data_IF_401146231771
#
_entry.id   IF_401146231771
#
_cell.length_a   1.000
_cell.length_b   1.000
_cell.length_c   1.000
_cell.angle_alpha   90.00
_cell.angle_beta   90.00
_cell.angle_gamma   90.00
#
_symmetry.space_group_name_H-M   'P 1'
#
loop_
_entity.id
_entity.type
_entity.pdbx_description
1 polymer ?
#
# COMPACT_ATOMS: atom_id res chain seq x y z
N UNK A 1 30.77 -68.54 45.76
CA UNK A 1 30.20 -67.58 44.91
C UNK A 1 31.52 -67.07 44.07
N UNK A 2 30.97 -66.56 42.71
CA UNK A 2 32.49 -65.91 42.01
C UNK A 2 31.91 -64.50 41.83
N UNK A 3 32.30 -63.37 41.74
CA UNK A 3 32.53 -62.12 41.48
C UNK A 3 33.24 -61.83 40.64
N UNK A 4 33.32 -60.25 40.03
CA UNK A 4 33.57 -59.83 38.71
C UNK A 4 33.87 -57.96 39.14
N UNK A 5 35.08 -57.42 39.16
CA UNK A 5 35.53 -56.04 39.25
C UNK A 5 36.00 -55.91 38.04
N UNK A 6 34.52 -55.01 37.05
CA UNK A 6 35.01 -54.56 35.94
C UNK A 6 35.02 -52.70 36.01
N UNK A 7 35.95 -52.33 35.78
CA UNK A 7 36.30 -50.64 35.32
C UNK A 7 35.88 -50.69 33.93
N UNK A 8 34.76 -49.89 34.02
CA UNK A 8 34.33 -49.65 32.58
C UNK A 8 35.25 -47.95 32.47
N UNK A 9 36.03 -47.95 31.18
CA UNK A 9 36.04 -46.13 30.42
C UNK A 9 34.60 -45.49 30.24
N UNK A 10 35.25 -44.40 30.73
CA UNK A 10 34.03 -43.30 30.45
C UNK A 10 33.51 -42.99 29.10
N UNK A 11 34.08 -43.60 28.59
CA UNK A 11 34.13 -43.65 26.52
C UNK A 11 33.92 -44.77 25.91
N UNK A 12 33.14 -44.59 24.57
CA UNK A 12 33.09 -45.81 24.22
C UNK A 12 34.61 -46.22 22.99
N UNK A 13 35.02 -47.16 23.89
CA UNK A 13 36.34 -47.57 23.64
C UNK A 13 36.01 -48.52 22.34
N UNK A 14 36.43 -49.04 20.88
CA UNK A 14 36.10 -49.80 20.11
C UNK A 14 37.13 -51.14 19.81
N UNK A 15 37.90 -51.06 21.09
CA UNK A 15 38.81 -52.36 21.04
C UNK A 15 38.42 -53.08 21.60
N UNK A 16 39.19 -54.31 21.91
CA UNK A 16 39.12 -55.90 23.33
C UNK A 16 39.47 -54.72 24.45
N UNK A 17 38.56 -54.69 25.34
CA UNK A 17 38.86 -54.63 26.88
C UNK A 17 39.41 -55.76 27.64
N UNK A 18 40.56 -55.38 27.81
CA UNK A 18 41.01 -57.02 29.06
C UNK A 18 40.93 -55.96 30.58
N UNK A 19 40.11 -57.16 31.05
CA UNK A 19 39.50 -56.67 32.28
C UNK A 19 40.44 -57.48 33.31
N UNK A 20 40.82 -57.07 34.28
CA UNK A 20 41.27 -57.75 35.16
C UNK A 20 40.89 -58.30 36.02
N UNK A 21 40.44 -59.83 36.66
CA UNK A 21 39.15 -60.13 37.38
C UNK A 21 39.81 -60.27 38.79
N UNK A 22 39.53 -60.35 39.50
CA UNK A 22 39.71 -60.75 41.06
C UNK A 22 38.51 -61.34 41.99
N UNK A 23 38.30 -63.00 42.08
CA UNK A 23 37.72 -63.56 42.88
C UNK A 23 37.87 -63.55 43.75
N UNK A 24 37.08 -62.68 44.82
CA UNK A 24 36.84 -62.26 46.26
C UNK A 24 35.35 -62.65 46.86
N UNK A 25 35.36 -63.00 48.36
CA UNK A 25 33.76 -63.26 49.12
C UNK A 25 33.51 -62.46 49.39
N UNK A 26 31.94 -62.21 49.07
CA UNK A 26 31.22 -61.07 48.82
C UNK A 26 31.22 -59.92 50.15
N UNK A 27 31.43 -60.94 51.56
CA UNK A 27 31.77 -59.94 52.76
C UNK A 27 32.60 -58.95 52.68
N UNK A 28 33.89 -59.56 52.09
CA UNK A 28 35.10 -58.78 51.53
C UNK A 28 35.16 -57.88 50.94
N UNK A 29 34.52 -58.16 50.16
CA UNK A 29 33.89 -57.27 49.02
C UNK A 29 33.33 -55.24 49.55
N UNK A 30 32.25 -56.27 50.25
CA UNK A 30 31.39 -55.13 50.79
C UNK A 30 32.27 -54.45 52.21
N UNK A 31 32.89 -54.69 53.04
CA UNK A 31 34.44 -53.85 53.55
C UNK A 31 35.04 -53.17 52.58
N UNK A 32 35.54 -53.66 52.02
CA UNK A 32 36.47 -52.72 51.46
C UNK A 32 36.13 -52.01 50.31
N UNK A 33 34.36 -51.94 49.74
CA UNK A 33 33.86 -50.98 49.72
C UNK A 33 33.29 -49.75 51.22
N UNK A 34 33.47 -50.00 52.02
CA UNK A 34 33.38 -49.73 53.28
C UNK A 34 33.77 -48.93 53.47
N UNK A 35 35.26 -49.40 53.39
CA UNK A 35 36.83 -48.45 54.03
C UNK A 35 36.78 -48.11 52.83
N UNK A 36 36.57 -47.95 51.53
CA UNK A 36 36.64 -47.10 50.37
C UNK A 36 36.03 -45.74 50.26
N UNK A 37 34.65 -46.03 50.24
CA UNK A 37 33.99 -45.10 50.74
C UNK A 37 34.31 -43.67 52.50
N UNK A 38 34.88 -44.66 53.33
CA UNK A 38 35.36 -43.83 54.43
C UNK A 38 36.56 -43.14 53.84
N UNK A 39 37.45 -43.09 52.73
CA UNK A 39 38.21 -42.93 52.33
C UNK A 39 38.00 -41.84 51.22
N UNK A 40 36.82 -41.75 50.90
CA UNK A 40 36.37 -41.00 50.22
C UNK A 40 36.70 -41.08 48.25
N UNK A 41 37.29 -43.01 48.07
CA UNK A 41 37.50 -43.09 46.96
C UNK A 41 35.76 -43.66 46.20
N UNK A 42 35.53 -43.46 44.96
CA UNK A 42 34.62 -43.71 44.10
C UNK A 42 34.73 -45.14 43.41
N UNK A 43 34.11 -46.00 44.11
CA UNK A 43 33.61 -47.21 43.06
C UNK A 43 32.47 -47.06 42.03
N UNK A 44 33.07 -47.21 41.14
CA UNK A 44 31.99 -46.93 39.72
C UNK A 44 30.83 -47.95 39.30
N UNK A 45 31.64 -49.25 39.54
CA UNK A 45 30.29 -50.33 39.76
C UNK A 45 31.00 -51.63 40.48
N UNK A 46 29.80 -52.36 40.91
CA UNK A 46 30.37 -53.59 41.63
C UNK A 46 29.55 -54.99 40.87
N UNK A 47 29.49 -55.66 40.32
CA UNK A 47 28.54 -56.99 40.03
C UNK A 47 28.38 -58.07 40.80
N UNK A 48 27.38 -58.27 41.01
CA UNK A 48 27.33 -59.70 41.88
C UNK A 48 26.66 -61.04 41.32
N UNK A 49 27.48 -61.60 40.88
CA UNK A 49 26.81 -62.97 40.53
C UNK A 49 25.24 -63.29 41.21
N UNK A 50 24.59 -63.18 40.61
CA UNK A 50 23.25 -64.00 41.21
C UNK A 50 22.75 -64.64 40.54
N UNK A 51 23.38 -66.14 40.92
CA UNK A 51 22.68 -67.39 40.91
C UNK A 51 20.75 -67.47 41.78
N UNK A 52 20.11 -67.30 41.41
CA UNK A 52 19.18 -67.77 41.76
C UNK A 52 18.48 -69.44 41.54
N UNK A 53 18.58 -70.17 42.39
CA UNK A 53 18.67 -71.53 42.96
C UNK A 53 18.48 -72.39 41.36
N UNK A 54 19.68 -72.82 40.87
CA UNK A 54 19.50 -73.97 39.58
C UNK A 54 19.61 -73.35 38.46
N UNK A 55 19.46 -71.97 38.16
CA UNK A 55 19.75 -71.60 36.71
C UNK A 55 21.20 -70.96 36.54
N UNK A 56 22.02 -71.89 35.54
CA UNK A 56 23.33 -71.35 35.22
C UNK A 56 22.96 -70.28 34.31
N UNK A 57 22.33 -69.50 33.33
CA UNK A 57 22.28 -68.53 33.05
C UNK A 57 22.75 -67.01 33.70
N UNK A 58 24.04 -66.95 32.99
CA UNK A 58 24.60 -65.91 34.01
C UNK A 58 24.35 -64.52 33.20
N UNK A 59 23.60 -64.30 33.83
CA UNK A 59 22.67 -62.63 33.59
C UNK A 59 23.49 -61.83 35.00
N UNK A 60 24.42 -61.56 34.47
CA UNK A 60 25.51 -60.44 35.99
C UNK A 60 24.32 -59.20 35.54
N UNK A 61 24.39 -58.77 36.89
CA UNK A 61 23.30 -57.95 37.62
C UNK A 61 24.72 -56.91 38.10
N UNK A 62 24.86 -55.45 37.33
CA UNK A 62 25.45 -54.84 37.35
C UNK A 62 24.77 -53.76 38.15
N UNK A 63 25.21 -53.21 39.64
CA UNK A 63 24.90 -52.67 40.79
C UNK A 63 25.22 -51.38 40.29
N UNK A 64 25.17 -50.37 39.31
CA UNK A 64 25.63 -49.17 39.64
C UNK A 64 25.28 -48.41 40.36
N UNK A 65 26.46 -47.33 41.30
CA UNK A 65 26.19 -46.67 42.10
C UNK A 65 24.96 -45.66 42.26
N UNK A 66 24.47 -45.69 43.27
CA UNK A 66 23.17 -44.61 43.51
C UNK A 66 23.35 -43.20 42.93
N UNK A 67 24.44 -42.94 42.49
CA UNK A 67 24.49 -41.85 42.00
C UNK A 67 24.26 -41.44 40.51
N UNK A 68 25.08 -42.60 39.84
CA UNK A 68 24.94 -43.07 38.13
C UNK A 68 23.28 -43.01 38.24
N UNK A 69 22.49 -43.33 38.88
CA UNK A 69 21.09 -43.90 38.58
C UNK A 69 20.40 -42.21 38.98
N UNK A 70 20.88 -41.87 39.64
CA UNK A 70 19.98 -39.94 40.25
C UNK A 70 20.78 -38.99 38.74
N UNK A 71 22.11 -39.47 38.35
CA UNK A 71 21.99 -38.60 37.26
C UNK A 71 21.99 -38.72 35.90
N UNK A 72 21.16 -40.23 35.79
CA UNK A 72 20.20 -40.85 34.52
C UNK A 72 19.00 -40.23 34.77
N UNK A 73 18.57 -40.24 36.06
CA UNK A 73 17.54 -39.49 36.57
C UNK A 73 16.79 -37.78 36.09
N UNK A 74 18.10 -37.39 36.67
CA UNK A 74 18.62 -36.01 36.19
C UNK A 74 18.25 -35.81 34.76
N UNK A 75 19.24 -36.27 33.84
CA UNK A 75 19.27 -36.06 32.35
C UNK A 75 18.40 -36.29 31.98
N UNK A 76 17.42 -37.59 31.81
CA UNK A 76 15.95 -37.27 31.31
C UNK A 76 15.12 -36.17 31.84
N UNK A 77 15.10 -35.88 32.85
CA UNK A 77 14.63 -34.88 33.19
C UNK A 77 14.89 -33.31 32.35
N UNK A 78 16.30 -33.20 32.71
CA UNK A 78 16.68 -31.94 31.82
C UNK A 78 16.37 -32.37 30.51
N UNK A 79 16.46 -33.59 29.60
CA UNK A 79 16.00 -33.64 28.30
C UNK A 79 14.82 -33.18 28.19
N UNK A 80 13.89 -34.02 28.95
CA UNK A 80 12.10 -33.42 28.62
C UNK A 80 12.11 -31.40 28.80
N UNK A 81 12.94 -31.14 29.70
CA UNK A 81 12.36 -29.99 29.90
C UNK A 81 13.17 -29.13 28.45
N UNK A 82 14.20 -29.62 28.03
CA UNK A 82 14.82 -28.90 27.04
C UNK A 82 14.24 -29.24 25.79
N UNK A 83 13.23 -30.49 25.72
CA UNK A 83 12.46 -30.61 24.56
C UNK A 83 11.24 -30.02 24.83
N UNK A 84 10.82 -29.83 26.08
CA UNK A 84 9.67 -29.19 26.16
C UNK A 84 9.93 -26.92 25.77
N UNK A 85 11.04 -26.80 26.22
CA UNK A 85 12.05 -25.27 25.80
C UNK A 85 11.85 -25.08 24.33
N UNK A 86 11.93 -26.33 23.47
CA UNK A 86 12.24 -26.31 22.09
C UNK A 86 10.58 -26.29 21.45
N UNK A 87 9.81 -27.22 21.85
CA UNK A 87 8.71 -26.99 21.23
C UNK A 87 7.81 -25.45 21.61
N UNK A 88 8.00 -25.02 22.95
CA UNK A 88 7.68 -23.75 23.26
C UNK A 88 8.02 -23.01 22.10
N UNK A 89 9.49 -22.98 22.17
CA UNK A 89 9.99 -21.69 20.80
C UNK A 89 9.39 -21.96 19.40
N UNK A 90 9.26 -22.98 19.03
CA UNK A 90 8.38 -23.44 17.79
C UNK A 90 7.28 -22.95 17.57
N UNK A 91 6.35 -23.03 18.25
CA UNK A 91 5.31 -22.50 19.21
C UNK A 91 5.39 -21.25 18.61
N UNK A 92 5.63 -20.09 19.50
CA UNK A 92 5.87 -18.83 19.88
C UNK A 92 6.66 -18.33 17.63
N UNK A 93 7.06 -19.20 17.59
CA UNK A 93 7.82 -18.83 16.56
C UNK A 93 6.22 -19.31 15.02
N UNK A 94 6.12 -20.07 15.11
CA UNK A 94 4.61 -19.79 14.54
C UNK A 94 4.12 -18.98 14.42
N UNK A 95 3.12 -18.72 16.27
CA UNK A 95 2.41 -17.68 16.06
C UNK A 95 2.69 -16.38 15.63
N UNK A 96 4.21 -16.13 15.84
CA UNK A 96 4.42 -14.83 15.61
C UNK A 96 4.72 -14.57 13.49
N UNK A 97 4.92 -15.94 13.12
CA UNK A 97 4.23 -15.91 11.33
C UNK A 97 2.97 -15.46 10.92
N UNK A 98 2.19 -16.28 12.04
CA UNK A 98 0.66 -16.13 11.54
C UNK A 98 0.29 -14.47 11.99
N UNK A 99 0.60 -13.79 12.90
CA UNK A 99 0.42 -12.62 13.28
C UNK A 99 1.44 -11.65 12.73
N UNK A 100 2.29 -11.73 11.65
CA UNK A 100 2.73 -11.14 10.60
C UNK A 100 2.08 -11.06 9.40
N UNK A 101 1.60 -12.62 9.08
CA UNK A 101 0.82 -12.60 7.99
C UNK A 101 -0.46 -12.10 7.85
N UNK A 102 -0.83 -11.58 9.29
CA UNK A 102 -2.35 -11.12 9.36
C UNK A 102 -2.28 -9.52 8.87
N UNK A 103 -0.96 -9.13 9.83
CA UNK A 103 -0.87 -7.63 9.50
C UNK A 103 -0.50 -7.72 8.40
N UNK A 104 0.49 -7.85 7.43
CA UNK A 104 0.80 -7.71 6.01
C UNK A 104 -0.62 -7.96 5.36
N UNK A 105 -2.19 -8.56 5.62
CA UNK A 105 -2.47 -8.84 4.89
C UNK A 105 -4.20 -7.20 5.39
N UNK A 106 -3.92 -7.18 6.51
CA UNK A 106 -4.33 -5.33 6.60
C UNK A 106 -3.72 -4.43 6.74
N UNK A 107 -2.50 -4.36 6.11
CA UNK A 107 -1.90 -3.74 5.45
C UNK A 107 -2.01 -3.55 3.94
N UNK A 108 -2.37 -4.27 3.73
CA UNK A 108 -2.46 -4.60 1.87
C UNK A 108 -3.88 -4.25 1.49
N UNK A 109 -4.91 -4.50 2.24
CA UNK A 109 -6.07 -3.87 2.72
C UNK A 109 -6.54 -2.31 2.31
N UNK A 110 -5.68 -1.87 3.78
CA UNK A 110 -5.17 -0.58 3.76
C UNK A 110 -5.04 0.55 2.56
N UNK A 111 -3.95 -0.50 2.18
CA UNK A 111 -3.45 0.38 0.96
C UNK A 111 -3.98 0.13 -0.26
N UNK A 112 -4.99 -0.61 -0.24
CA UNK A 112 -6.08 -0.82 -1.74
C UNK A 112 -7.07 -0.35 -1.08
N UNK A 113 -7.82 0.39 0.13
CA UNK A 113 -8.07 0.87 -0.09
C UNK A 113 -8.01 2.61 -0.08
N UNK A 114 -7.00 2.75 0.48
CA UNK A 114 -6.31 4.53 0.33
C UNK A 114 -5.44 4.39 -1.31
N UNK A 115 -5.52 3.25 -2.20
CA UNK A 115 -5.27 3.38 -3.68
C UNK A 115 -6.62 3.87 -4.38
N UNK A 116 -7.65 3.44 -3.50
CA UNK A 116 -8.63 3.31 -4.48
C UNK A 116 -9.39 4.88 -4.33
N UNK A 117 -9.50 5.65 -2.77
CA UNK A 117 -9.77 6.56 -2.41
C UNK A 117 -8.65 7.87 -3.12
N UNK A 118 -7.79 7.63 -3.61
CA UNK A 118 -6.92 8.30 -4.16
C UNK A 118 -6.95 8.74 -5.78
N UNK A 119 -7.66 7.12 -6.24
CA UNK A 119 -7.86 7.14 -7.18
C UNK A 119 -9.15 8.04 -7.86
N UNK A 120 -9.79 8.09 -6.90
CA UNK A 120 -11.77 8.62 -7.20
C UNK A 120 -11.19 10.34 -6.83
N UNK A 121 -9.89 10.44 -6.19
CA UNK A 121 -9.87 11.91 -6.11
C UNK A 121 -8.93 12.38 -7.16
N UNK A 122 -7.87 11.23 -8.04
CA UNK A 122 -6.93 11.53 -8.88
C UNK A 122 -8.07 12.30 -10.36
N UNK A 123 -8.95 11.30 -10.59
CA UNK A 123 -10.38 11.73 -11.76
C UNK A 123 -11.08 13.17 -11.09
N UNK A 124 -11.28 12.78 -9.66
CA UNK A 124 -11.87 14.66 -9.78
C UNK A 124 -11.47 15.49 -9.87
N UNK A 125 -10.22 15.00 -9.76
CA UNK A 125 -8.74 16.60 -9.69
C UNK A 125 -8.40 16.63 -11.58
N UNK A 126 -8.37 15.44 -12.39
CA UNK A 126 -8.35 15.72 -13.62
C UNK A 126 -9.44 16.28 -14.39
N UNK A 127 -10.91 16.04 -13.92
CA UNK A 127 -12.15 16.09 -14.43
C UNK A 127 -12.16 18.03 -13.90
N UNK A 128 -11.90 18.15 -12.96
CA UNK A 128 -11.72 19.67 -12.59
C UNK A 128 -10.80 20.62 -13.25
N UNK A 129 -9.91 20.05 -13.46
CA UNK A 129 -8.87 20.72 -14.33
C UNK A 129 -9.56 20.57 -15.93
N UNK A 130 -10.01 19.46 -16.12
CA UNK A 130 -10.35 19.58 -17.95
C UNK A 130 -11.74 20.99 -17.66
N UNK A 131 -12.50 21.22 -16.75
CA UNK A 131 -13.41 22.08 -16.47
C UNK A 131 -13.27 23.67 -16.68
N UNK A 132 -11.92 23.51 -15.55
CA UNK A 132 -11.11 24.46 -15.68
C UNK A 132 -10.42 25.43 -17.12
N UNK A 133 -9.87 24.34 -17.60
CA UNK A 133 -9.24 24.67 -18.71
C UNK A 133 -10.21 24.80 -20.15
N UNK A 134 -11.61 24.01 -20.38
CA UNK A 134 -12.90 24.31 -21.32
C UNK A 134 -13.38 25.79 -20.94
N UNK A 135 -13.19 26.27 -19.45
CA UNK A 135 -13.64 27.52 -19.26
C UNK A 135 -12.90 28.55 -19.57
N UNK A 136 -11.61 28.32 -19.57
CA UNK A 136 -10.61 28.85 -19.88
C UNK A 136 -10.59 29.81 -21.42
N UNK A 137 -10.78 28.81 -22.36
CA UNK A 137 -10.99 28.14 -23.68
C UNK A 137 -12.36 28.69 -24.05
N UNK A 138 -13.69 28.75 -23.34
CA UNK A 138 -14.72 29.19 -23.75
C UNK A 138 -14.20 31.15 -23.33
N UNK A 139 -13.58 31.21 -22.29
CA UNK A 139 -13.09 32.69 -21.72
C UNK A 139 -12.40 33.29 -22.84
N UNK A 140 -11.46 32.70 -23.06
CA UNK A 140 -10.50 33.08 -24.52
C UNK A 140 -11.38 32.73 -26.12
N UNK A 141 -12.75 32.12 -25.85
CA UNK A 141 -12.89 32.11 -27.47
C UNK A 141 -14.41 33.00 -27.03
N UNK A 142 -15.42 33.54 -25.97
CA UNK A 142 -16.04 34.49 -25.75
C UNK A 142 -15.59 35.85 -25.86
N UNK A 143 -15.74 36.65 -27.02
CA UNK A 143 -15.74 37.97 -27.22
C UNK A 143 -16.62 39.06 -26.23
N UNK A 144 -16.59 38.39 -25.30
CA UNK A 144 -17.59 39.48 -23.81
C UNK A 144 -16.91 40.70 -24.25
N UNK A 145 -15.73 41.33 -24.20
CA UNK A 145 -15.08 42.54 -24.10
C UNK A 145 -15.43 43.42 -25.32
N UNK A 146 -15.40 42.55 -26.53
CA UNK A 146 -15.42 42.54 -28.06
C UNK A 146 -16.71 43.44 -28.13
N UNK A 147 -17.82 42.40 -27.62
CA UNK A 147 -19.03 42.63 -27.90
C UNK A 147 -19.99 44.03 -27.29
N UNK A 148 -18.78 44.59 -25.91
CA UNK A 148 -19.40 45.37 -25.23
C UNK A 148 -18.71 46.44 -25.77
N UNK A 149 -17.58 46.42 -26.41
CA UNK A 149 -16.55 47.87 -26.85
C UNK A 149 -17.68 48.11 -28.39
N UNK A 150 -18.33 46.96 -28.98
CA UNK A 150 -18.73 47.23 -30.05
C UNK A 150 -20.26 47.93 -29.56
N UNK A 151 -20.96 46.87 -28.35
CA UNK A 151 -22.02 48.55 -28.60
C UNK A 151 -21.51 49.96 -27.56
N UNK A 152 -20.71 50.31 -27.10
CA UNK A 152 -20.07 51.01 -26.87
C UNK A 152 -19.94 52.41 -28.46
N UNK A 153 -19.58 51.47 -29.34
CA UNK A 153 -18.89 52.20 -30.07
C UNK A 153 -19.93 52.31 -30.77
N UNK A 154 -21.30 51.78 -31.40
CA UNK A 154 -22.35 52.56 -31.85
C UNK A 154 -23.19 53.37 -31.20
N UNK A 155 -23.07 53.13 -29.49
CA UNK A 155 -24.15 54.26 -29.40
C UNK A 155 -23.20 55.78 -29.25
N UNK A 156 -21.76 55.90 -29.65
CA UNK A 156 -20.64 56.69 -29.56
C UNK A 156 -20.94 57.34 -31.25
N UNK A 157 -21.77 56.50 -32.30
CA UNK A 157 -21.34 56.96 -33.62
C UNK A 157 -22.43 56.55 -34.27
N UNK A 158 -23.59 56.07 -33.75
CA UNK A 158 -25.01 56.36 -34.31
C UNK A 158 -25.53 58.10 -33.94
N UNK A 159 -25.78 58.37 -35.61
CA UNK A 159 -26.69 59.63 -35.63
C UNK A 159 -27.40 60.00 -34.78
N UNK A 160 -27.66 61.44 -34.12
CA UNK A 160 -28.58 61.23 -33.67
C UNK A 160 -30.14 61.30 -34.22
N UNK A 161 -30.13 61.37 -35.76
CA UNK A 161 -31.52 61.15 -36.28
C UNK A 161 -31.80 59.40 -36.50
N UNK A 162 -30.77 58.37 -35.81
CA UNK A 162 -31.48 57.54 -36.35
C UNK A 162 -31.33 56.54 -35.00
N UNK A 163 -32.16 55.50 -34.90
CA UNK A 163 -32.68 54.76 -33.80
C UNK A 163 -32.55 53.23 -34.60
N UNK A 164 -31.92 52.71 -33.48
CA UNK A 164 -31.55 51.05 -33.44
C UNK A 164 -33.15 50.60 -32.83
N UNK A 165 -33.68 49.14 -33.63
CA UNK A 165 -34.97 48.77 -32.51
C UNK A 165 -34.45 47.23 -32.44
N UNK A 166 -33.42 46.78 -33.24
CA UNK A 166 -33.20 45.30 -32.61
C UNK A 166 -31.38 45.06 -33.04
N UNK A 167 -30.87 44.36 -31.76
CA UNK A 167 -29.43 44.00 -32.05
C UNK A 167 -29.18 42.51 -32.13
N UNK A 168 -28.72 41.86 -32.56
CA UNK A 168 -28.80 40.45 -32.42
C UNK A 168 -27.42 39.84 -32.86
N UNK A 169 -26.88 38.94 -31.80
CA UNK A 169 -25.53 38.20 -32.18
C UNK A 169 -25.23 36.85 -32.34
N UNK A 170 -25.06 36.57 -33.54
CA UNK A 170 -25.76 34.84 -33.59
C UNK A 170 -24.12 34.82 -34.36
N UNK A 171 -23.93 33.15 -34.60
CA UNK A 171 -22.83 32.78 -35.28
C UNK A 171 -21.16 33.86 -35.52
N UNK A 172 -20.65 34.85 -34.44
CA UNK A 172 -20.05 35.67 -34.97
C UNK A 172 -20.60 37.14 -35.95
N UNK A 173 -21.75 37.22 -36.11
CA UNK A 173 -22.33 38.59 -37.26
C UNK A 173 -23.32 39.20 -36.00
N UNK A 174 -22.73 40.31 -36.03
CA UNK A 174 -23.87 41.05 -35.33
C UNK A 174 -24.65 41.65 -36.42
N UNK A 175 -25.74 41.49 -36.08
CA UNK A 175 -27.08 41.78 -37.21
C UNK A 175 -27.99 43.51 -36.21
N UNK A 176 -28.31 43.96 -36.84
CA UNK A 176 -28.58 45.07 -36.59
C UNK A 176 -29.66 45.85 -37.64
N UNK A 177 -31.13 46.10 -36.44
CA UNK A 177 -32.16 46.76 -36.95
C UNK A 177 -32.38 47.66 -36.47
N UNK A 178 -32.65 48.84 -37.38
CA UNK A 178 -33.50 50.09 -37.09
C UNK A 178 -33.79 51.26 -38.02
N UNK A 179 -34.13 52.04 -37.41
CA UNK A 179 -34.60 53.57 -38.62
C UNK A 179 -33.45 54.92 -38.77
N UNK A 180 -33.78 55.16 -39.94
CA UNK A 180 -32.45 56.40 -40.08
C UNK A 180 -33.21 57.11 -41.15
N UNK A 181 -33.44 58.39 -41.65
CA UNK A 181 -33.99 59.35 -42.29
C UNK A 181 -33.30 58.87 -44.14
N UNK A 182 -31.62 59.24 -43.40
CA UNK A 182 -31.10 58.68 -44.30
C UNK A 182 -29.86 57.09 -43.97
N UNK A 183 -30.12 55.65 -44.27
CA UNK A 183 -29.50 55.03 -43.66
C UNK A 183 -27.81 54.60 -44.69
N UNK A 184 -27.56 55.19 -45.51
CA UNK A 184 -26.20 55.20 -46.01
C UNK A 184 -25.31 56.42 -45.12
N UNK A 185 -25.94 57.24 -44.21
CA UNK A 185 -25.37 58.17 -43.84
C UNK A 185 -25.13 57.90 -41.91
N UNK A 186 -25.95 56.83 -41.69
CA UNK A 186 -25.92 56.53 -40.89
C UNK A 186 -24.66 54.87 -40.54
N UNK A 187 -24.78 54.00 -41.56
CA UNK A 187 -24.01 53.48 -42.53
C UNK A 187 -22.27 53.99 -41.83
N UNK A 188 -22.02 54.90 -42.95
CA UNK A 188 -20.83 55.58 -42.87
C UNK A 188 -20.37 56.47 -42.10
N UNK A 189 -20.93 56.69 -40.90
CA UNK A 189 -20.67 57.54 -39.27
C UNK A 189 -20.61 56.46 -38.71
N UNK A 190 -20.83 55.09 -38.80
CA UNK A 190 -20.90 53.75 -37.67
C UNK A 190 -19.27 53.06 -38.68
N UNK A 191 -18.96 53.49 -39.95
CA UNK A 191 -17.89 52.54 -40.37
C UNK A 191 -16.15 53.94 -39.86
N UNK A 192 -16.67 54.73 -39.42
CA UNK A 192 -15.66 55.50 -38.99
C UNK A 192 -15.13 55.34 -37.81
N UNK A 193 -15.38 53.99 -36.54
CA UNK A 193 -15.04 53.19 -35.91
C UNK A 193 -14.44 52.20 -36.14
N UNK A 194 -12.93 51.77 -35.99
CA UNK A 194 -12.61 50.97 -36.54
C UNK A 194 -12.82 49.67 -35.64
N UNK A 195 -13.57 49.64 -34.79
CA UNK A 195 -14.58 48.37 -34.34
C UNK A 195 -15.80 48.16 -34.73
N UNK A 196 -15.85 48.82 -36.08
CA UNK A 196 -17.42 48.79 -36.80
C UNK A 196 -16.76 49.24 -38.68
N UNK A 197 -16.02 49.33 -38.71
CA UNK A 197 -15.24 49.45 -39.90
C UNK A 197 -15.81 48.39 -40.64
N UNK A 198 -16.29 47.05 -40.61
CA UNK A 198 -16.66 46.02 -41.60
C UNK A 198 -17.96 45.67 -41.95
N UNK A 199 -19.01 46.64 -41.19
CA UNK A 199 -20.71 46.92 -41.49
C UNK A 199 -20.99 47.19 -42.71
N UNK A 200 -21.85 46.31 -43.57
CA UNK A 200 -22.52 46.63 -44.29
C UNK A 200 -24.17 46.50 -44.24
N UNK A 201 -24.42 47.81 -44.85
CA UNK A 201 -26.17 47.68 -45.05
C UNK A 201 -26.54 46.37 -45.99
N UNK A 202 -27.19 45.97 -45.17
CA UNK A 202 -27.87 44.39 -46.17
C UNK A 202 -28.95 44.81 -46.89
N UNK A 203 -30.05 45.47 -46.17
CA UNK A 203 -31.39 46.35 -46.79
C UNK A 203 -31.47 47.59 -46.49
N UNK A 204 -32.63 47.97 -47.11
CA UNK A 204 -33.25 49.61 -46.51
C UNK A 204 -34.90 49.26 -47.11
N UNK A 205 -35.68 49.26 -46.25
CA UNK A 205 -37.23 49.11 -46.33
C UNK A 205 -38.23 50.51 -46.57
N UNK A 206 -38.82 50.91 -47.53
CA UNK A 206 -39.42 51.84 -47.22
C UNK A 206 -40.26 51.75 -45.52
N UNK A 207 -40.99 52.50 -44.74
CA UNK A 207 -41.58 52.46 -43.67
C UNK A 207 -43.14 52.35 -44.38
N UNK A 208 -44.14 51.68 -43.90
CA UNK A 208 -45.19 51.83 -43.79
C UNK A 208 -46.02 52.61 -43.56
N UNK A 209 -45.30 53.61 -42.70
CA UNK A 209 -46.10 54.54 -42.22
C UNK A 209 -45.66 56.18 -43.10
N UNK A 210 -46.69 56.86 -44.22
CA UNK A 210 -46.24 58.16 -44.61
C UNK A 210 -45.52 59.21 -43.27
N UNK A 211 -44.27 59.19 -43.68
CA UNK A 211 -43.46 60.46 -42.37
C UNK A 211 -42.83 59.85 -41.96
N UNK A 212 -42.78 58.56 -42.00
CA UNK A 212 -41.44 58.06 -40.89
C UNK A 212 -40.83 57.30 -41.40
N UNK A 213 -39.47 57.52 -40.69
CA UNK A 213 -37.79 57.23 -41.57
C UNK A 213 -37.73 55.64 -41.84
N UNK A 214 -37.02 55.78 -43.47
CA UNK A 214 -36.89 54.34 -43.97
C UNK A 214 -36.06 53.17 -42.52
N UNK A 215 -36.55 52.02 -42.74
CA UNK A 215 -36.20 51.09 -41.95
C UNK A 215 -34.89 50.14 -42.66
N UNK A 216 -33.74 50.08 -42.07
CA UNK A 216 -32.46 49.62 -42.30
C UNK A 216 -32.52 48.03 -41.82
N UNK A 217 -31.40 47.22 -42.22
CA UNK A 217 -30.77 46.49 -41.89
C UNK A 217 -29.17 46.32 -42.18
N UNK A 218 -28.17 46.27 -40.65
CA UNK A 218 -26.71 46.31 -41.49
C UNK A 218 -26.31 45.09 -40.52
N UNK A 219 -25.32 44.20 -40.84
CA UNK A 219 -24.65 43.44 -40.49
C UNK A 219 -22.78 43.86 -40.55
N UNK A 220 -22.29 43.30 -39.35
CA UNK A 220 -21.09 43.20 -39.19
C UNK A 220 -20.16 42.00 -38.90
N UNK A 221 -19.77 41.21 -39.64
CA UNK A 221 -19.00 39.57 -39.79
C UNK A 221 -17.91 40.51 -38.37
N UNK A 222 -17.30 38.80 -37.85
CA UNK A 222 -16.10 39.22 -37.58
C UNK A 222 -15.26 39.44 -38.74
N UNK A 223 -14.28 40.20 -38.67
CA UNK A 223 -12.81 40.41 -39.46
C UNK A 223 -11.79 39.47 -39.58
N UNK A 224 -12.09 38.70 -41.13
CA UNK A 224 -10.95 36.80 -40.67
C UNK A 224 -9.98 37.80 -39.88
N UNK A 225 -9.38 37.38 -38.79
CA UNK A 225 -8.41 37.50 -38.31
C UNK A 225 -7.08 37.04 -38.84
N UNK A 226 -6.42 38.38 -39.18
CA UNK A 226 -5.76 37.92 -39.40
C UNK A 226 -4.51 37.60 -38.85
N UNK A 227 -4.18 35.94 -39.13
CA UNK A 227 -2.93 35.32 -38.66
C UNK A 227 -1.94 35.33 -38.57
#
# INVERSE_FOLDING_TARGET
MLFDICSQPRRPYAGPVTVAVALCHRRDVEEVLALARDHGLEVGSVCFNGVADGDISRTWVFHTSERVRANGRRQRWNRALAASAVLGACALFVLGLGLAHWQQTQLRDEAARLTRAAGVDSELLAQASAVRALREQLREALPATRVTSQLNALAEHLPGDAWLERSEFAEGTMVLGGRAPEPSRALAALKSSALLAGIRLDSVARSANPGEAPQFVMSLGQAPGRN
#
